data_IF_703680531094
#
_entry.id   IF_703680531094
#
_cell.length_a   1.000
_cell.length_b   1.000
_cell.length_c   1.000
_cell.angle_alpha   90.00
_cell.angle_beta   90.00
_cell.angle_gamma   90.00
#
_symmetry.space_group_name_H-M   'P 1'
#
loop_
_entity.id
_entity.type
_entity.pdbx_description
1 polymer ?
#
# COMPACT_ATOMS: atom_id res chain seq x y z
N UNK A 1 -9.71 13.59 13.57
CA UNK A 1 -10.45 12.55 13.65
C UNK A 1 -9.87 11.97 12.32
N UNK A 2 -9.98 10.52 12.25
CA UNK A 2 -9.39 9.33 11.36
C UNK A 2 -10.50 9.24 10.23
N UNK A 3 -10.40 9.56 9.20
CA UNK A 3 -11.64 9.04 8.07
C UNK A 3 -10.80 8.48 7.00
N UNK A 4 -10.71 7.65 6.93
CA UNK A 4 -10.24 6.51 5.19
C UNK A 4 -11.05 6.81 4.51
N UNK A 5 -10.87 7.38 3.31
CA UNK A 5 -11.40 7.91 1.86
C UNK A 5 -11.15 6.93 0.70
N UNK A 6 -12.12 6.96 -0.11
CA UNK A 6 -12.36 6.47 -1.40
C UNK A 6 -10.83 6.81 -2.17
N UNK A 7 -9.94 6.30 -2.80
CA UNK A 7 -9.16 6.27 -3.41
C UNK A 7 -9.23 7.54 -4.97
N UNK A 8 -10.83 7.45 -5.35
CA UNK A 8 -11.12 8.18 -6.70
C UNK A 8 -11.39 9.52 -5.92
N UNK A 9 -11.96 9.66 -4.43
CA UNK A 9 -12.17 11.28 -3.87
C UNK A 9 -10.98 11.90 -3.23
N UNK A 10 -9.62 11.31 -3.72
CA UNK A 10 -8.56 12.00 -3.03
C UNK A 10 -8.43 13.45 -3.93
N UNK A 11 -8.01 14.29 -3.20
CA UNK A 11 -7.49 15.91 -4.10
C UNK A 11 -6.19 15.39 -4.45
N UNK A 12 -5.38 15.86 -5.34
CA UNK A 12 -4.10 16.02 -5.56
C UNK A 12 -3.65 16.46 -4.58
N UNK A 13 -3.38 17.04 -3.58
CA UNK A 13 -2.67 17.12 -2.16
C UNK A 13 -2.61 16.51 -1.52
N UNK A 14 -4.13 15.69 -1.44
CA UNK A 14 -3.67 14.12 -0.39
C UNK A 14 -3.07 13.43 -0.85
N UNK A 15 -3.61 12.71 -2.15
CA UNK A 15 -2.54 12.48 -3.47
C UNK A 15 -1.33 11.93 -3.06
N UNK A 16 -0.40 13.69 -3.45
CA UNK A 16 0.61 13.81 -2.90
C UNK A 16 0.95 13.88 -1.41
N UNK A 17 0.57 13.86 -0.55
CA UNK A 17 1.34 13.88 0.98
C UNK A 17 1.40 12.16 1.23
N UNK A 18 0.15 11.31 0.58
CA UNK A 18 0.06 9.70 1.12
C UNK A 18 1.21 9.07 0.11
N UNK A 19 1.80 9.43 -0.79
CA UNK A 19 2.72 9.19 -1.69
C UNK A 19 4.16 9.77 -1.07
N UNK A 20 4.14 10.84 -1.05
CA UNK A 20 5.30 11.50 0.17
C UNK A 20 5.45 10.74 1.77
N UNK A 21 4.65 10.56 2.27
CA UNK A 21 4.54 9.72 3.58
C UNK A 21 5.27 7.92 3.31
N UNK A 22 4.67 7.55 1.78
CA UNK A 22 5.01 6.15 1.63
C UNK A 22 6.43 6.29 1.30
N UNK A 23 7.18 6.67 0.45
CA UNK A 23 8.50 7.39 0.14
C UNK A 23 9.56 7.45 1.16
N UNK A 24 9.14 8.08 2.25
CA UNK A 24 9.70 8.56 3.50
C UNK A 24 9.48 6.96 4.31
N UNK A 25 8.58 6.74 4.42
CA UNK A 25 8.61 5.30 5.27
C UNK A 25 9.45 4.56 4.40
N UNK A 26 9.65 4.40 3.11
CA UNK A 26 10.73 3.47 2.20
C UNK A 26 12.17 3.73 2.67
N UNK A 27 12.25 5.16 2.34
CA UNK A 27 13.65 5.95 3.19
C UNK A 27 14.42 5.41 4.40
N UNK A 28 13.32 5.48 5.12
CA UNK A 28 13.88 4.85 6.45
C UNK A 28 14.03 3.49 6.72
N UNK A 29 13.80 2.65 6.08
CA UNK A 29 14.10 1.36 5.75
C UNK A 29 12.48 0.75 6.62
N UNK A 30 11.53 1.51 7.75
CA UNK A 30 10.53 0.86 8.05
C UNK A 30 9.16 1.00 7.15
N UNK A 31 9.34 1.13 6.14
CA UNK A 31 8.27 0.35 4.95
C UNK A 31 8.82 -1.49 4.93
N UNK A 32 9.94 -1.56 4.82
CA UNK A 32 9.90 -2.66 4.46
C UNK A 32 10.07 -3.69 5.68
N UNK A 33 9.98 -3.35 7.52
CA UNK A 33 9.52 -3.96 8.04
C UNK A 33 8.11 -4.86 8.00
N UNK A 34 7.23 -4.15 7.17
CA UNK A 34 5.55 -4.47 6.82
C UNK A 34 6.16 -5.46 6.21
N UNK A 35 6.79 -5.52 4.77
CA UNK A 35 7.18 -6.41 4.22
C UNK A 35 7.50 -7.81 4.54
N UNK A 36 8.44 -7.59 5.35
CA UNK A 36 9.06 -8.58 6.19
C UNK A 36 8.03 -9.27 6.70
N UNK A 37 7.23 -8.58 8.38
CA UNK A 37 6.62 -9.18 8.71
C UNK A 37 5.22 -9.60 8.00
N UNK A 38 4.82 -9.44 6.81
CA UNK A 38 3.85 -10.25 5.89
C UNK A 38 3.46 -11.30 5.29
N UNK A 39 5.36 -11.26 5.02
CA UNK A 39 6.09 -12.61 4.47
C UNK A 39 6.27 -13.47 5.45
N UNK A 40 6.20 -13.43 6.74
CA UNK A 40 6.69 -14.16 7.28
C UNK A 40 5.20 -15.44 7.83
N UNK A 41 4.66 -14.21 8.10
CA UNK A 41 3.11 -15.23 8.25
C UNK A 41 2.87 -16.20 7.03
N UNK A 42 2.92 -15.25 6.21
CA UNK A 42 2.13 -16.05 4.82
C UNK A 42 3.12 -17.28 4.69
N UNK A 43 4.08 -17.11 5.32
CA UNK A 43 5.14 -18.40 4.85
C UNK A 43 4.80 -19.28 5.89
N UNK A 44 4.64 -18.82 7.41
CA UNK A 44 4.14 -19.92 8.68
C UNK A 44 3.15 -20.41 8.34
N UNK A 45 1.76 -19.55 8.34
CA UNK A 45 0.34 -19.91 8.12
C UNK A 45 0.03 -21.60 7.13
N UNK A 46 0.00 -22.29 7.61
CA UNK A 46 -0.10 -23.66 7.15
C UNK A 46 -1.98 -23.94 7.18
N UNK A 47 -3.01 -24.95 6.14
CA UNK A 47 -3.59 -25.13 6.14
C UNK A 47 -4.07 -26.71 7.43
N UNK A 48 -2.73 -27.13 7.70
CA UNK A 48 -2.72 -28.78 8.24
C UNK A 48 -1.72 -28.12 9.61
N UNK A 49 -1.35 -26.84 9.88
CA UNK A 49 -0.91 -26.35 10.95
C UNK A 49 -1.49 -25.06 11.42
N UNK A 50 -0.39 -23.94 12.74
CA UNK A 50 -0.85 -23.12 12.68
C UNK A 50 -0.65 -22.32 12.03
N UNK A 51 -2.34 -20.72 11.78
CA UNK A 51 -2.31 -20.07 10.30
C UNK A 51 -3.10 -18.77 11.62
N UNK A 52 -2.32 -18.08 11.18
CA UNK A 52 -2.76 -16.03 12.55
C UNK A 52 -3.15 -15.67 11.06
N UNK A 53 -2.16 -15.04 9.95
CA UNK A 53 -2.24 -13.72 9.24
C UNK A 53 -3.34 -14.14 7.96
N UNK A 54 -3.55 -15.52 7.51
CA UNK A 54 -3.97 -16.11 6.49
C UNK A 54 -4.95 -17.30 6.18
N UNK A 55 -5.76 -17.51 5.77
CA UNK A 55 -6.21 -18.67 5.83
C UNK A 55 -6.94 -19.31 6.95
N UNK A 56 -7.18 -18.56 7.99
CA UNK A 56 -8.06 -18.22 9.14
C UNK A 56 -9.19 -17.48 9.47
N UNK A 57 -10.25 -17.66 10.75
CA UNK A 57 -10.58 -16.57 11.16
C UNK A 57 -9.97 -14.84 11.16
N UNK A 58 -8.86 -15.52 11.59
CA UNK A 58 -8.17 -13.95 12.32
C UNK A 58 -7.43 -13.36 11.18
N UNK A 59 -7.71 -13.78 9.48
CA UNK A 59 -7.30 -12.80 8.63
C UNK A 59 -8.10 -11.74 8.48
N UNK A 60 -9.01 -11.19 8.96
CA UNK A 60 -9.47 -9.78 8.97
C UNK A 60 -9.15 -9.25 10.26
N UNK A 61 -9.33 -9.61 11.32
CA UNK A 61 -8.87 -8.60 12.41
C UNK A 61 -7.26 -8.26 12.58
N UNK A 62 -6.10 -9.87 11.89
CA UNK A 62 -5.16 -9.46 11.63
C UNK A 62 -4.37 -8.50 10.58
N UNK A 63 -5.44 -8.50 9.31
CA UNK A 63 -4.73 -7.29 8.58
C UNK A 63 -5.51 -6.09 9.09
N UNK A 64 -6.42 -5.81 9.67
CA UNK A 64 -6.78 -4.74 10.32
C UNK A 64 -6.18 -4.00 11.09
N UNK A 65 -5.32 -4.95 12.03
CA UNK A 65 -4.43 -4.29 12.95
C UNK A 65 -3.10 -4.46 12.51
N UNK A 66 -2.53 -4.78 11.34
CA UNK A 66 -1.46 -4.75 10.15
C UNK A 66 -1.53 -3.00 9.99
N UNK A 67 -2.68 -3.27 8.92
CA UNK A 67 -3.04 -1.55 8.45
C UNK A 67 -3.41 -0.31 9.42
N UNK A 68 -3.85 -0.73 10.74
CA UNK A 68 -3.21 0.12 11.78
C UNK A 68 -1.95 0.76 12.04
N UNK A 69 -1.29 -0.50 12.14
CA UNK A 69 0.44 0.25 12.18
C UNK A 69 0.76 0.38 11.28
N UNK A 70 0.26 0.36 10.11
CA UNK A 70 0.91 0.86 8.83
C UNK A 70 0.65 2.01 8.62
N UNK A 71 -1.11 2.76 9.03
CA UNK A 71 -1.28 3.81 8.86
C UNK A 71 -0.86 4.99 10.22
N UNK A 72 -0.30 4.20 11.41
CA UNK A 72 0.24 4.85 12.34
C UNK A 72 1.05 5.45 12.06
N UNK A 73 2.35 4.26 11.45
CA UNK A 73 3.45 4.92 10.62
C UNK A 73 3.60 5.93 9.52
N UNK A 74 2.22 6.28 8.87
CA UNK A 74 2.60 7.18 7.69
C UNK A 74 1.71 8.42 8.52
N UNK A 75 1.28 8.46 9.56
CA UNK A 75 1.40 9.67 10.36
C UNK A 75 1.93 10.23 11.14
N UNK A 76 3.22 9.26 11.53
CA UNK A 76 4.25 9.46 12.14
C UNK A 76 5.19 10.69 11.30
N UNK A 77 4.94 10.22 9.58
CA UNK A 77 5.81 11.33 8.81
C UNK A 77 4.83 12.26 8.44
N UNK A 78 3.46 12.43 8.17
CA UNK A 78 2.51 13.53 8.02
C UNK A 78 0.76 13.25 8.86
N UNK A 79 0.61 13.70 9.82
CA UNK A 79 -0.43 13.51 10.50
C UNK A 79 -1.70 13.93 9.74
N UNK A 80 -1.66 14.37 9.05
CA UNK A 80 -2.82 14.99 7.75
C UNK A 80 -3.11 13.42 6.90
N UNK A 81 -2.20 12.47 6.93
CA UNK A 81 -2.18 11.38 5.97
C UNK A 81 -3.09 10.29 6.82
N UNK A 82 -4.03 9.35 5.82
CA UNK A 82 -4.95 8.45 6.24
C UNK A 82 -4.97 7.35 5.12
N UNK A 83 -5.17 6.23 5.30
CA UNK A 83 -5.18 5.04 4.39
C UNK A 83 -6.37 5.36 3.94
N UNK A 84 -6.07 4.97 2.76
CA UNK A 84 -7.17 5.58 1.45
C UNK A 84 -7.49 3.80 0.95
N UNK A 85 -8.81 3.92 0.72
CA UNK A 85 -9.20 2.45 0.03
C UNK A 85 -9.53 2.27 -1.25
N UNK A 86 -9.46 1.25 -1.78
CA UNK A 86 -9.54 0.82 -3.48
C UNK A 86 -10.70 0.31 -3.42
N UNK A 87 -11.68 0.84 -3.89
CA UNK A 87 -12.99 0.16 -4.59
C UNK A 87 -12.99 -0.28 -5.73
N UNK A 88 -12.38 -1.29 -5.59
CA UNK A 88 -12.08 -2.00 -6.91
C UNK A 88 -13.26 -2.85 -7.77
N UNK A 89 -14.57 -3.13 -7.50
CA UNK A 89 -15.49 -2.90 -8.17
C UNK A 89 -16.04 -2.43 -8.87
N UNK A 90 -15.76 -0.85 -8.47
CA UNK A 90 -16.86 0.44 -9.22
C UNK A 90 -15.10 0.79 -10.05
N UNK A 91 -13.98 1.20 -9.21
CA UNK A 91 -12.78 1.63 -9.99
C UNK A 91 -11.89 0.39 -10.64
N UNK A 92 -13.02 -0.56 -11.86
CA UNK A 92 -11.84 -2.01 -11.98
C UNK A 92 -11.11 -1.58 -13.36
N UNK A 93 -11.04 -0.91 -13.99
CA UNK A 93 -10.02 -0.82 -15.16
C UNK A 93 -8.37 -0.12 -15.04
N UNK A 94 -7.73 -0.54 -15.93
CA UNK A 94 -6.46 0.13 -15.78
C UNK A 94 -6.08 1.33 -15.96
N UNK A 95 -7.32 2.28 -16.51
CA UNK A 95 -7.59 3.89 -16.81
C UNK A 95 -7.87 4.39 -15.32
N UNK A 96 -8.31 4.04 -14.57
CA UNK A 96 -8.50 4.75 -12.96
C UNK A 96 -7.11 5.46 -12.81
N UNK A 97 -7.74 6.44 -12.24
CA UNK A 97 -7.01 7.60 -12.03
C UNK A 97 -6.36 7.02 -10.72
N UNK A 98 -6.24 5.60 -9.95
CA UNK A 98 -5.74 5.13 -9.31
C UNK A 98 -4.57 4.64 -9.60
N UNK A 99 -4.34 4.41 -11.24
CA UNK A 99 -3.07 4.02 -12.02
C UNK A 99 -2.56 5.18 -12.66
N UNK A 100 -3.00 6.63 -12.12
CA UNK A 100 -2.52 7.26 -13.07
C UNK A 100 -0.76 7.97 -12.11
N UNK A 101 0.02 8.42 -13.26
CA UNK A 101 1.59 8.74 -12.97
C UNK A 101 1.50 9.72 -11.02
N UNK A 102 0.52 10.49 -11.40
CA UNK A 102 0.33 11.39 -10.16
C UNK A 102 0.34 10.59 -9.06
N UNK A 103 0.21 9.03 -8.65
CA UNK A 103 -0.50 8.43 -7.61
C UNK A 103 0.18 7.23 -7.49
N UNK A 104 -0.54 5.66 -8.16
CA UNK A 104 0.35 4.63 -7.93
C UNK A 104 1.27 4.11 -9.08
N UNK A 105 0.65 4.66 -10.31
CA UNK A 105 2.12 4.69 -12.00
C UNK A 105 0.95 3.11 -11.92
N UNK A 106 1.35 3.06 -13.53
CA UNK A 106 0.47 2.40 -14.30
C UNK A 106 1.08 0.90 -14.29
N UNK A 107 0.49 -0.01 -15.19
CA UNK A 107 0.91 -1.32 -15.17
C UNK A 107 2.25 -1.28 -15.84
N UNK A 108 2.88 -2.33 -15.44
CA UNK A 108 4.34 -3.18 -16.00
C UNK A 108 4.41 -2.85 -17.39
N UNK A 109 5.57 -2.60 -17.95
CA UNK A 109 6.17 -3.34 -19.34
C UNK A 109 5.82 -4.50 -19.83
N UNK A 110 5.53 -4.90 -20.78
CA UNK A 110 5.33 -6.72 -21.43
C UNK A 110 6.47 -7.11 -21.11
N UNK A 111 7.51 -6.55 -21.39
CA UNK A 111 8.83 -7.12 -21.53
C UNK A 111 9.18 -8.40 -20.71
N UNK A 112 9.17 -7.34 -18.93
CA UNK A 112 9.94 -7.89 -17.75
C UNK A 112 8.43 -7.32 -16.25
N UNK A 113 7.57 -6.56 -17.07
CA UNK A 113 6.50 -6.26 -15.66
C UNK A 113 7.17 -5.09 -14.96
N UNK A 114 8.07 -4.72 -15.31
CA UNK A 114 8.42 -3.52 -14.95
C UNK A 114 7.68 -2.41 -14.85
N UNK A 115 7.12 -1.70 -13.73
CA UNK A 115 6.39 -0.37 -13.91
C UNK A 115 7.62 0.88 -14.26
N UNK A 116 7.10 1.19 -15.39
CA UNK A 116 8.10 2.69 -15.87
C UNK A 116 7.16 4.29 -15.65
N UNK A 117 6.10 4.49 -14.84
CA UNK A 117 5.81 5.32 -14.61
C UNK A 117 5.46 5.63 -12.97
N UNK A 118 4.65 7.13 -12.51
CA UNK A 118 4.51 7.10 -11.26
C UNK A 118 6.20 6.86 -10.04
N UNK A 119 5.57 7.67 -9.05
CA UNK A 119 6.46 7.89 -7.99
C UNK A 119 7.02 6.76 -7.70
N UNK A 120 6.53 5.15 -7.91
CA UNK A 120 7.03 4.06 -7.60
C UNK A 120 7.91 3.22 -8.55
N UNK A 121 7.88 3.93 -9.85
CA UNK A 121 8.85 3.33 -10.80
C UNK A 121 10.67 3.26 -10.52
N UNK A 122 10.91 2.05 -10.79
CA UNK A 122 12.30 1.64 -10.57
C UNK A 122 13.03 2.96 -11.06
N UNK A 123 13.31 3.79 -12.08
CA UNK A 123 13.75 4.50 -12.86
C UNK A 123 13.81 5.78 -11.81
N UNK A 124 12.74 6.08 -11.06
CA UNK A 124 13.12 7.29 -9.82
C UNK A 124 14.39 6.79 -8.54
N UNK A 125 14.45 5.41 -8.67
CA UNK A 125 15.35 5.29 -7.39
C UNK A 125 14.79 5.44 -6.00
N UNK A 126 13.81 5.69 -5.77
CA UNK A 126 13.06 5.82 -4.44
C UNK A 126 12.07 4.68 -3.94
N UNK A 127 12.26 3.62 -5.07
CA UNK A 127 11.55 2.34 -4.27
C UNK A 127 12.10 0.92 -5.24
N UNK A 128 13.52 0.84 -4.26
CA UNK A 128 14.45 -0.04 -4.42
C UNK A 128 14.38 -1.47 -3.30
#
# INVERSE_FOLDING_TARGET
>A
MTVRKNQAALTADEKRRFVDALLELKRSGRYDAFVTTHNAFIMGDTDDGDRVGHRSPSFLPWHRRFLMEFEAALKSVDATVTLPYWDWTADRTSRSSLWAPDFLGGTGRARDGQVTDGPFARSGNRWT
#
